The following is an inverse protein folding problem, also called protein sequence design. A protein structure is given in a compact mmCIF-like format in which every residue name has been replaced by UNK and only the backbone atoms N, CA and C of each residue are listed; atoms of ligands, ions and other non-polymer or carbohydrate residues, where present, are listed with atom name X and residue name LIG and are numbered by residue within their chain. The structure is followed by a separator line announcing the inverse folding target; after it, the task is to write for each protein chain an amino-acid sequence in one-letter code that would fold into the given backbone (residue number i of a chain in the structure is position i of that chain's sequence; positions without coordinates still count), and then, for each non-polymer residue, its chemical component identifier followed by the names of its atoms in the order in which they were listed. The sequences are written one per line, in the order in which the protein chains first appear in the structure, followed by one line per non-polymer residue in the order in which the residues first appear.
data_IF_432351764844
#
_entry.id   IF_432351764844
#
_cell.length_a   1.000
_cell.length_b   1.000
_cell.length_c   1.000
_cell.angle_alpha   90.00
_cell.angle_beta   90.00
_cell.angle_gamma   90.00
#
_symmetry.space_group_name_H-M   'P 1'
#
loop_
_entity.id
_entity.type
_entity.pdbx_description
1 polymer ?
#
# COMPACT_ATOMS: atom_id res chain seq x y z
N UNK A 1 31.76 -2.66 13.80
CA UNK A 1 29.96 -3.09 14.01
C UNK A 1 29.86 -3.31 12.98
N UNK A 2 28.91 -4.47 12.48
CA UNK A 2 27.94 -5.12 11.30
C UNK A 2 27.37 -4.41 10.48
N UNK A 3 27.09 -3.97 9.68
CA UNK A 3 26.64 -3.03 8.57
C UNK A 3 24.73 -3.21 9.38
N UNK A 4 24.66 -4.40 8.84
CA UNK A 4 22.91 -5.01 9.74
C UNK A 4 22.84 -4.32 11.59
N UNK A 5 23.91 -4.33 12.27
CA UNK A 5 24.12 -3.57 13.31
C UNK A 5 24.08 -2.00 13.32
N UNK A 6 24.49 -1.19 12.65
CA UNK A 6 24.14 0.44 12.35
C UNK A 6 23.20 0.23 11.55
N UNK A 7 22.37 -0.56 10.94
CA UNK A 7 21.19 -0.19 10.05
C UNK A 7 20.26 -0.06 11.44
N UNK A 8 20.34 -0.96 12.23
CA UNK A 8 19.21 -1.47 13.45
C UNK A 8 19.70 -0.32 14.49
N UNK A 9 20.62 0.49 14.66
CA UNK A 9 20.92 1.21 15.62
C UNK A 9 20.15 2.43 15.01
N UNK A 10 20.67 3.00 13.98
CA UNK A 10 19.73 4.21 13.13
C UNK A 10 18.42 3.96 12.91
N UNK A 11 17.68 2.95 12.58
CA UNK A 11 16.30 2.70 13.06
C UNK A 11 15.83 2.95 14.05
N UNK A 12 16.27 2.46 15.18
CA UNK A 12 16.05 3.06 16.48
C UNK A 12 16.01 4.22 17.23
N UNK A 13 17.42 5.15 16.39
CA UNK A 13 17.62 6.39 16.98
C UNK A 13 16.80 7.15 15.95
N UNK A 14 15.32 7.68 17.06
CA UNK A 14 14.42 9.00 16.56
C UNK A 14 15.56 10.25 16.09
N UNK A 15 16.50 10.57 16.26
CA UNK A 15 16.90 11.53 15.77
C UNK A 15 17.70 11.52 15.01
N UNK A 16 18.18 10.54 14.32
CA UNK A 16 18.89 10.42 12.86
C UNK A 16 18.30 10.54 11.61
N UNK A 17 18.49 11.37 10.84
CA UNK A 17 17.39 11.19 9.63
C UNK A 17 17.15 10.05 8.92
N UNK A 18 16.16 9.73 7.87
CA UNK A 18 15.89 9.39 7.33
C UNK A 18 17.04 8.84 6.09
N UNK A 19 17.16 10.16 6.06
CA UNK A 19 18.29 9.81 4.66
C UNK A 19 19.37 9.29 4.99
N UNK A 20 19.64 9.46 6.49
CA UNK A 20 21.17 8.64 6.51
C UNK A 20 20.77 6.95 6.43
N UNK A 21 20.18 6.85 7.25
CA UNK A 21 19.33 5.24 7.30
C UNK A 21 19.38 4.78 5.97
N UNK A 22 18.57 5.14 4.94
CA UNK A 22 18.20 4.77 3.67
C UNK A 22 19.87 4.74 2.89
N UNK A 23 20.57 5.71 3.19
CA UNK A 23 21.81 5.61 2.58
C UNK A 23 23.04 4.27 2.91
N UNK A 24 22.89 4.09 4.25
CA UNK A 24 23.00 2.84 4.98
C UNK A 24 22.62 1.50 4.06
N UNK A 25 21.34 1.15 4.03
CA UNK A 25 20.64 0.70 3.05
C UNK A 25 20.84 0.32 1.88
N UNK A 26 21.11 1.44 1.66
CA UNK A 26 21.42 1.85 -0.44
C UNK A 26 22.87 0.79 -0.49
N UNK A 27 24.11 1.09 0.43
CA UNK A 27 24.80 -0.13 0.71
C UNK A 27 24.90 -1.52 0.75
N UNK A 28 23.81 -1.50 2.08
CA UNK A 28 22.99 -3.19 2.26
C UNK A 28 22.39 -3.65 1.23
N UNK A 29 21.82 -2.81 0.32
CA UNK A 29 21.43 -3.56 -1.01
C UNK A 29 22.05 -4.21 -1.52
N UNK A 30 23.39 -3.67 -2.04
CA UNK A 30 24.68 -3.82 -3.26
C UNK A 30 25.58 -4.98 -2.84
N UNK A 31 25.42 -5.17 -1.39
CA UNK A 31 25.87 -6.88 -0.86
C UNK A 31 24.93 -7.62 -1.05
N UNK A 32 23.58 -7.43 -0.54
CA UNK A 32 22.95 -8.53 -0.97
C UNK A 32 22.56 -8.80 -2.36
N UNK A 33 22.82 -7.83 -3.48
CA UNK A 33 22.53 -8.48 -4.74
C UNK A 33 21.11 -8.27 -5.46
N UNK A 34 20.14 -7.48 -4.37
CA UNK A 34 18.87 -7.56 -4.63
C UNK A 34 18.55 -6.17 -5.49
N UNK A 35 18.03 -6.08 -6.63
CA UNK A 35 17.51 -4.72 -7.58
C UNK A 35 16.27 -3.81 -6.62
N UNK A 36 15.78 -4.92 -6.35
CA UNK A 36 14.28 -4.22 -6.28
C UNK A 36 14.44 -3.29 -4.60
N UNK A 37 15.29 -3.72 -3.91
CA UNK A 37 15.28 -3.30 -3.03
C UNK A 37 16.09 -1.97 -2.89
N UNK A 38 17.20 -1.85 -3.84
CA UNK A 38 17.75 -1.01 -4.26
C UNK A 38 17.06 0.38 -4.99
N UNK A 39 16.17 -0.14 -5.85
CA UNK A 39 15.32 0.59 -6.24
C UNK A 39 14.28 1.50 -5.50
N UNK A 40 13.59 0.35 -4.71
CA UNK A 40 12.91 0.74 -3.38
C UNK A 40 13.45 2.18 -2.57
N UNK A 41 15.08 2.02 -2.23
CA UNK A 41 15.48 3.20 -1.41
C UNK A 41 15.70 4.44 -2.49
N UNK A 42 16.24 3.87 -3.87
CA UNK A 42 16.61 4.77 -4.59
C UNK A 42 15.33 5.97 -5.13
N UNK A 43 14.47 5.29 -5.14
CA UNK A 43 12.93 5.61 -4.84
C UNK A 43 12.55 6.71 -3.91
N UNK A 44 12.53 6.45 -2.67
CA UNK A 44 12.82 7.08 -1.08
C UNK A 44 13.54 7.82 -1.18
N UNK A 45 15.19 7.78 -1.84
CA UNK A 45 16.03 9.07 -1.66
C UNK A 45 15.63 10.02 -2.74
N UNK A 46 15.22 9.65 -3.90
CA UNK A 46 14.93 10.70 -5.26
C UNK A 46 13.72 10.97 -5.55
N UNK A 47 12.37 10.43 -4.90
CA UNK A 47 11.64 10.79 -5.38
C UNK A 47 10.86 9.95 -6.16
N UNK A 48 9.75 9.26 -6.57
CA UNK A 48 9.16 8.87 -7.27
C UNK A 48 8.98 9.30 -8.56
N UNK A 49 8.96 8.70 -9.78
CA UNK A 49 8.50 8.84 -10.92
C UNK A 49 7.06 8.89 -11.47
N UNK A 50 6.53 8.13 -10.89
CA UNK A 50 5.23 8.09 -11.40
C UNK A 50 4.43 7.37 -10.06
N UNK A 51 3.20 7.75 -9.78
CA UNK A 51 2.23 7.59 -8.58
C UNK A 51 2.02 5.83 -8.76
N UNK A 52 2.19 5.65 -9.81
CA UNK A 52 1.71 3.42 -9.81
C UNK A 52 3.00 3.14 -9.08
N UNK A 53 4.05 3.81 -8.83
CA UNK A 53 5.42 2.93 -8.43
C UNK A 53 5.23 3.64 -6.94
N UNK A 54 4.67 3.85 -6.16
CA UNK A 54 4.26 4.27 -4.99
C UNK A 54 4.08 3.75 -4.21
N UNK A 55 4.18 3.31 -2.91
CA UNK A 55 3.99 2.55 -1.88
C UNK A 55 2.60 2.99 -0.99
N UNK A 56 1.74 2.56 -1.03
CA UNK A 56 0.43 3.13 -0.20
C UNK A 56 0.71 4.01 1.08
N UNK A 57 1.57 3.96 1.66
CA UNK A 57 1.79 4.73 2.69
C UNK A 57 2.28 6.05 2.43
N UNK A 58 2.46 6.36 0.97
CA UNK A 58 3.25 7.61 0.77
C UNK A 58 1.71 7.91 -0.07
N UNK A 59 0.58 7.57 -0.21
CA UNK A 59 -0.93 8.01 -0.53
C UNK A 59 -1.89 8.22 0.81
N UNK A 60 -2.37 9.62 0.73
CA UNK A 60 -3.09 9.68 2.00
C UNK A 60 -4.14 10.83 1.21
N UNK A 61 -5.75 10.32 1.83
CA UNK A 61 -6.86 10.57 1.53
C UNK A 61 -6.81 12.46 2.14
N UNK A 62 -7.16 13.27 1.95
CA UNK A 62 -6.77 15.05 3.22
C UNK A 62 -8.70 15.51 2.76
N UNK A 63 -8.44 16.47 3.58
CA UNK A 63 -9.75 17.46 3.25
C UNK A 63 -9.19 18.20 2.36
N UNK A 64 -10.08 19.46 1.91
CA UNK A 64 -9.61 20.42 1.48
C UNK A 64 -10.16 21.24 1.58
N UNK A 65 -9.10 22.52 1.73
CA UNK A 65 -10.00 23.99 2.04
C UNK A 65 -10.14 25.24 0.51
N UNK A 66 -10.68 25.99 1.20
CA UNK A 66 -10.70 27.31 0.11
C UNK A 66 -11.23 28.90 0.84
N UNK A 67 -10.63 30.11 -0.12
CA UNK A 67 -11.21 31.07 0.49
C UNK A 67 -12.15 31.86 -0.69
N UNK A 68 -12.91 32.01 -0.62
CA UNK A 68 -13.92 32.52 -1.32
C UNK A 68 -14.42 34.04 -1.22
N UNK A 69 -14.75 34.95 -2.33
CA UNK A 69 -15.26 35.99 -2.61
C UNK A 69 -16.63 36.18 -2.96
N UNK A 70 -17.39 36.62 -2.43
CA UNK A 70 -18.56 37.57 -2.50
C UNK A 70 -18.72 38.68 -3.29
N UNK A 71 -19.96 38.88 -3.57
CA UNK A 71 -20.53 40.30 -3.66
C UNK A 71 -20.43 41.67 -2.38
N UNK A 72 -20.44 42.74 -2.76
CA UNK A 72 -20.58 43.55 -1.24
C UNK A 72 -19.65 43.35 -0.30
N UNK A 73 -17.93 42.71 -1.06
CA UNK A 73 -17.01 42.86 -0.25
C UNK A 73 -16.90 41.69 1.17
N UNK A 74 -18.19 40.91 0.98
CA UNK A 74 -18.01 39.08 1.60
C UNK A 74 -17.25 38.18 1.24
N UNK A 75 -16.74 37.67 2.38
CA UNK A 75 -15.61 37.31 2.08
C UNK A 75 -15.46 35.80 3.21
N UNK A 76 -15.31 34.77 2.58
CA UNK A 76 -15.53 32.80 3.50
C UNK A 76 -13.93 32.90 3.35
N UNK A 77 -12.91 32.63 4.60
CA UNK A 77 -11.74 32.06 4.41
C UNK A 77 -11.85 30.75 5.26
N UNK A 78 -10.67 30.13 4.85
CA UNK A 78 -10.36 28.49 5.22
C UNK A 78 -11.79 27.71 5.41
N UNK A 79 -12.65 27.83 5.01
CA UNK A 79 -14.12 27.23 4.18
C UNK A 79 -13.77 25.44 4.33
N UNK A 80 -14.17 24.60 4.47
CA UNK A 80 -13.93 23.39 3.96
C UNK A 80 -14.56 23.25 2.83
N UNK A 81 -14.57 22.38 1.87
CA UNK A 81 -14.82 22.21 0.20
C UNK A 81 -15.50 20.89 0.59
N UNK A 82 -16.75 20.21 0.36
CA UNK A 82 -17.31 18.93 0.74
C UNK A 82 -17.10 18.29 -0.74
N UNK A 83 -16.65 16.80 -0.75
CA UNK A 83 -16.15 16.32 -2.08
C UNK A 83 -17.51 16.11 -2.79
N UNK A 84 -18.79 16.32 -2.39
CA UNK A 84 -20.31 16.55 -3.44
C UNK A 84 -19.99 17.57 -3.95
N UNK A 85 -19.59 19.25 -3.69
CA UNK A 85 -19.42 19.58 -4.69
C UNK A 85 -18.65 19.84 -6.00
N UNK A 86 -17.77 18.66 -6.09
CA UNK A 86 -16.83 17.95 -6.96
C UNK A 86 -17.30 16.85 -7.82
N UNK A 87 -17.09 17.02 -9.29
CA UNK A 87 -17.75 15.76 -9.67
C UNK A 87 -16.87 14.25 -9.73
N UNK A 88 -17.58 13.32 -9.57
CA UNK A 88 -17.28 12.15 -9.33
C UNK A 88 -15.99 11.77 -9.52
N UNK A 89 -15.42 12.20 -11.31
CA UNK A 89 -14.53 12.08 -11.92
C UNK A 89 -13.45 12.83 -11.19
N UNK A 90 -13.40 13.76 -10.94
CA UNK A 90 -11.92 14.83 -10.18
C UNK A 90 -11.72 14.60 -8.36
N UNK A 91 -12.79 13.74 -7.80
CA UNK A 91 -12.60 13.74 -6.32
C UNK A 91 -10.84 12.98 -5.84
N UNK A 92 -11.09 11.93 -6.61
CA UNK A 92 -9.66 11.17 -6.26
C UNK A 92 -8.43 12.01 -6.19
N UNK A 93 -8.09 12.32 -7.24
CA UNK A 93 -7.11 13.40 -7.64
C UNK A 93 -7.06 14.82 -6.52
N UNK A 94 -8.04 15.21 -6.26
CA UNK A 94 -8.53 16.60 -5.21
C UNK A 94 -8.23 16.35 -3.70
N UNK A 95 -8.71 15.07 -3.43
CA UNK A 95 -8.73 14.64 -2.38
C UNK A 95 -8.03 13.79 -1.97
N UNK A 96 -6.85 13.06 -2.87
CA UNK A 96 -5.88 12.44 -2.20
C UNK A 96 -4.36 13.18 -2.65
N UNK A 97 -3.56 12.92 -2.07
CA UNK A 97 -2.21 13.67 -1.70
C UNK A 97 -1.12 12.45 -1.34
N UNK A 98 -0.07 12.40 -2.96
CA UNK A 98 0.77 11.69 -3.43
C UNK A 98 1.95 12.28 -2.85
N UNK A 99 2.75 11.94 -2.13
CA UNK A 99 4.11 12.33 -2.19
C UNK A 99 5.13 11.46 -2.68
N UNK A 100 5.18 12.21 -3.38
CA UNK A 100 6.44 11.91 -4.57
C UNK A 100 7.71 12.41 -4.35
N UNK A 101 7.88 12.99 -3.69
CA UNK A 101 8.58 14.27 -3.10
C UNK A 101 9.98 12.74 -2.35
N UNK A 102 11.12 13.55 -2.92
CA UNK A 102 12.24 12.93 -1.61
C UNK A 102 12.41 12.95 -0.47
N UNK A 103 12.66 11.81 0.30
CA UNK A 103 12.40 11.66 1.68
C UNK A 103 12.83 13.19 2.68
N UNK A 104 13.78 13.58 2.02
CA UNK A 104 14.37 14.93 2.57
C UNK A 104 13.30 15.79 2.54
N UNK A 105 12.82 16.31 1.18
CA UNK A 105 11.84 17.31 0.82
C UNK A 105 10.87 17.27 2.36
N UNK A 106 9.96 16.01 2.54
CA UNK A 106 9.11 15.73 3.52
C UNK A 106 10.06 15.93 4.76
N UNK A 107 11.55 15.53 5.30
CA UNK A 107 11.67 15.91 6.38
C UNK A 107 12.13 17.36 6.90
N UNK A 108 12.42 18.29 5.77
CA UNK A 108 12.53 20.05 5.27
C UNK A 108 10.87 19.95 5.81
N UNK A 109 10.15 19.49 5.08
CA UNK A 109 8.81 20.61 5.34
C UNK A 109 8.06 20.38 6.84
N UNK A 110 8.55 19.16 7.35
CA UNK A 110 7.89 18.71 8.89
C UNK A 110 9.03 19.83 9.64
N UNK A 111 9.86 20.21 9.89
CA UNK A 111 10.78 20.56 10.37
C UNK A 111 10.52 22.10 10.01
N UNK A 112 10.74 22.81 9.07
CA UNK A 112 9.86 24.28 8.48
C UNK A 112 8.20 24.21 8.86
N UNK A 113 7.36 23.59 9.40
CA UNK A 113 6.22 23.40 9.68
C UNK A 113 6.62 23.91 11.28
N UNK A 114 4.81 24.55 11.78
CA UNK A 114 5.12 24.89 12.96
C UNK A 114 4.02 23.52 13.40
N UNK A 115 3.66 22.47 13.23
CA UNK A 115 3.15 21.43 14.08
C UNK A 115 1.84 21.33 13.74
N UNK A 116 1.36 22.30 13.12
CA UNK A 116 -0.22 21.70 12.22
C UNK A 116 -0.24 21.24 11.08
N UNK A 117 -0.46 21.71 10.01
CA UNK A 117 -0.73 21.51 8.50
C UNK A 117 -0.04 22.11 7.63
N UNK A 118 0.49 21.38 6.51
CA UNK A 118 1.02 22.14 5.62
C UNK A 118 0.06 21.89 3.94
N UNK A 119 0.44 22.51 3.00
CA UNK A 119 -0.71 22.70 2.29
C UNK A 119 -0.09 22.65 0.60
N UNK A 120 -1.07 22.03 0.01
CA UNK A 120 -0.86 21.43 -1.57
C UNK A 120 -1.94 22.17 -1.92
N UNK A 121 -1.58 23.37 -2.76
CA UNK A 121 -2.46 24.01 -3.83
C UNK A 121 -3.07 23.47 -4.51
N UNK A 122 -4.24 23.54 -5.00
CA UNK A 122 -4.97 22.69 -5.93
C UNK A 122 -4.68 23.28 -7.59
N UNK A 123 -4.02 22.86 -8.59
CA UNK A 123 -4.33 22.97 -9.80
C UNK A 123 -5.15 24.49 -9.99
N UNK A 124 -4.66 25.87 -10.64
CA UNK A 124 -5.27 27.36 -10.68
C UNK A 124 -6.90 26.69 -11.94
N UNK A 125 -6.35 25.97 -12.64
CA UNK A 125 -7.46 26.08 -13.78
C UNK A 125 -8.86 25.14 -12.99
N UNK A 126 -8.45 24.07 -12.24
CA UNK A 126 -9.78 23.36 -11.14
C UNK A 126 -10.47 24.45 -10.43
N UNK A 127 -9.86 25.57 -9.59
CA UNK A 127 -10.41 26.18 -9.01
C UNK A 127 -11.10 27.18 -9.82
N UNK A 128 -10.54 27.81 -10.82
CA UNK A 128 -11.22 28.79 -11.66
C UNK A 128 -12.63 27.76 -12.29
N UNK A 129 -12.25 26.73 -12.71
CA UNK A 129 -13.93 25.77 -13.41
C UNK A 129 -14.66 25.46 -12.23
N UNK A 130 -14.33 25.14 -11.28
CA UNK A 130 -15.36 24.91 -10.15
C UNK A 130 -15.76 25.78 -9.09
N UNK A 131 -15.15 27.12 -8.74
CA UNK A 131 -14.85 28.07 -7.92
C UNK A 131 -16.15 28.43 -7.57
N UNK A 132 -17.27 28.62 -8.54
CA UNK A 132 -18.91 28.98 -8.23
C UNK A 132 -19.49 28.25 -8.21
N UNK A 133 -19.13 26.76 -8.06
CA UNK A 133 -20.36 26.02 -7.87
C UNK A 133 -20.41 25.09 -6.23
N UNK A 134 -19.42 25.53 -5.56
CA UNK A 134 -18.96 25.20 -4.00
C UNK A 134 -19.95 25.84 -3.00
N UNK A 135 -19.82 27.71 -3.22
CA UNK A 135 -20.80 28.09 -2.48
C UNK A 135 -21.37 29.32 -2.99
N UNK A 136 -22.76 29.17 -2.53
CA UNK A 136 -23.71 29.99 -3.54
C UNK A 136 -23.67 31.43 -3.20
N UNK A 137 -23.13 32.22 -4.42
CA UNK A 137 -22.59 34.07 -4.59
C UNK A 137 -21.74 33.94 -4.19
N UNK A 138 -20.74 33.05 -3.76
CA UNK A 138 -19.13 32.93 -3.78
C UNK A 138 -18.57 32.25 -4.67
N UNK A 139 -17.49 32.77 -5.20
CA UNK A 139 -16.50 32.53 -6.11
C UNK A 139 -15.49 31.76 -5.08
N UNK A 140 -14.65 30.35 -5.42
CA UNK A 140 -13.40 30.24 -4.59
C UNK A 140 -12.22 30.93 -5.54
N UNK A 141 -11.67 32.07 -4.24
CA UNK A 141 -9.99 32.27 -5.22
C UNK A 141 -9.42 31.75 -4.85
N UNK A 142 -8.80 30.77 -3.82
CA UNK A 142 -7.62 29.39 -3.68
C UNK A 142 -8.06 28.46 -3.16
N UNK A 143 -7.96 27.38 -3.77
CA UNK A 143 -8.34 26.25 -2.80
C UNK A 143 -6.97 25.63 -2.68
N UNK A 144 -6.66 24.33 -1.64
CA UNK A 144 -5.44 23.67 -1.35
C UNK A 144 -5.95 22.33 -0.50
N UNK A 145 -5.29 21.34 -0.48
CA UNK A 145 -5.56 20.31 0.20
C UNK A 145 -4.61 20.50 1.68
N UNK A 146 -5.27 20.08 2.75
CA UNK A 146 -4.84 20.33 3.86
C UNK A 146 -4.21 19.02 4.38
N UNK A 147 -2.77 18.80 4.80
CA UNK A 147 -2.00 17.96 5.31
C UNK A 147 -1.41 17.62 6.23
N UNK A 148 -2.20 16.87 7.23
CA UNK A 148 -1.77 17.13 8.60
C UNK A 148 0.16 16.89 8.90
N UNK A 149 0.87 17.40 9.08
CA UNK A 149 2.16 17.24 9.32
C UNK A 149 2.33 15.41 10.36
N UNK A 150 1.98 15.77 11.11
CA UNK A 150 1.82 14.28 11.93
C UNK A 150 1.66 13.14 10.96
N UNK A 151 0.91 13.13 10.15
CA UNK A 151 0.39 12.43 9.00
C UNK A 151 1.97 11.89 8.21
N UNK A 152 3.06 13.23 7.88
CA UNK A 152 3.90 12.90 7.27
C UNK A 152 5.03 12.82 8.15
N UNK A 153 4.79 12.69 9.94
CA UNK A 153 5.70 12.17 10.77
C UNK A 153 5.38 10.59 10.59
N UNK A 154 4.35 9.81 10.03
CA UNK A 154 3.91 8.74 9.82
C UNK A 154 4.58 7.94 9.17
N UNK A 155 4.86 8.56 7.77
CA UNK A 155 5.01 8.08 6.55
C UNK A 155 6.74 7.60 7.13
N UNK A 156 7.55 8.50 7.87
CA UNK A 156 8.74 8.66 8.14
C UNK A 156 9.19 7.44 8.98
N UNK A 157 7.67 7.12 9.99
CA UNK A 157 8.42 5.89 11.19
C UNK A 157 7.86 4.85 10.15
N UNK A 158 6.80 4.48 8.83
CA UNK A 158 6.60 3.61 8.49
C UNK A 158 7.90 2.75 7.75
N UNK A 159 8.23 4.07 7.29
CA UNK A 159 10.00 3.65 6.77
C UNK A 159 10.92 2.93 7.75
N UNK A 160 10.76 3.75 8.91
CA UNK A 160 11.75 2.87 9.66
C UNK A 160 11.54 1.45 9.88
N UNK A 161 10.40 1.49 10.33
CA UNK A 161 9.81 0.13 11.01
C UNK A 161 9.87 -0.87 9.76
N UNK A 162 9.36 -1.04 8.54
CA UNK A 162 9.55 -1.29 7.30
C UNK A 162 11.14 -1.80 7.20
N UNK A 163 12.28 -0.99 7.15
CA UNK A 163 13.70 -0.95 7.15
C UNK A 163 14.08 -1.77 8.05
N UNK A 164 13.59 -2.18 9.83
CA UNK A 164 14.08 -2.45 10.65
C UNK A 164 13.67 -3.72 10.67
N UNK A 165 12.25 -4.38 9.79
CA UNK A 165 11.89 -5.31 10.11
C UNK A 165 12.50 -5.90 8.98
N UNK A 166 12.94 -5.59 7.78
CA UNK A 166 13.54 -5.89 6.94
C UNK A 166 14.90 -6.54 7.43
N UNK A 167 16.15 -5.83 8.16
CA UNK A 167 17.25 -5.50 8.58
C UNK A 167 17.34 -6.98 9.27
N UNK A 168 16.54 -7.25 10.38
CA UNK A 168 15.91 -8.22 11.42
C UNK A 168 15.95 -9.39 10.52
N UNK A 169 15.12 -9.57 10.04
CA UNK A 169 14.99 -10.72 9.18
C UNK A 169 15.86 -11.17 7.89
N UNK A 170 16.71 -10.65 7.83
CA UNK A 170 18.21 -10.90 6.96
C UNK A 170 18.68 -10.97 7.83
N UNK A 171 19.33 -10.95 9.06
CA UNK A 171 20.09 -10.89 10.14
C UNK A 171 19.32 -12.65 10.69
N UNK A 172 18.46 -12.67 10.69
CA UNK A 172 17.96 -14.22 11.31
C UNK A 172 18.46 -15.26 10.14
N UNK A 173 18.51 -14.59 8.71
CA UNK A 173 18.83 -15.82 7.51
C UNK A 173 20.14 -16.04 7.69
N UNK A 174 21.61 -14.59 7.96
CA UNK A 174 22.72 -15.10 7.99
C UNK A 174 23.23 -13.88 8.31
N UNK A 175 23.97 -13.73 9.77
CA UNK A 175 24.32 -12.50 10.56
C UNK A 175 25.51 -12.08 10.29
N UNK A 176 26.10 -12.61 9.02
CA UNK A 176 27.27 -12.03 8.36
C UNK A 176 26.77 -11.17 7.49
N UNK A 177 25.79 -11.29 6.78
CA UNK A 177 25.22 -10.81 5.30
C UNK A 177 25.30 -9.79 5.47
N UNK A 178 25.37 -8.29 6.61
CA UNK A 178 26.22 -6.88 6.45
C UNK A 178 27.42 -6.75 6.34
N UNK A 179 28.27 -7.56 6.80
CA UNK A 179 29.89 -7.78 6.16
C UNK A 179 30.65 -8.10 4.55
N UNK A 180 29.63 -8.89 4.69
CA UNK A 180 29.90 -9.45 2.74
C UNK A 180 30.42 -8.46 1.84
N UNK A 181 31.15 -8.85 0.90
CA UNK A 181 31.42 -8.51 0.30
C UNK A 181 30.73 -7.94 -0.43
N UNK A 182 30.92 -6.54 -1.43
CA UNK A 182 29.95 -6.25 -2.73
C UNK A 182 29.35 -7.53 -3.74
N UNK A 183 27.94 -7.84 -3.61
CA UNK A 183 27.07 -8.54 -4.89
C UNK A 183 27.83 -10.43 -4.32
N UNK A 184 28.47 -10.32 -2.90
CA UNK A 184 28.89 -11.72 -2.63
C UNK A 184 27.27 -12.71 -2.27
N UNK A 185 26.23 -12.09 -2.24
CA UNK A 185 25.08 -12.51 -2.67
C UNK A 185 25.07 -13.43 -1.45
N UNK A 186 25.15 -12.44 0.07
CA UNK A 186 25.29 -14.15 1.29
C UNK A 186 23.96 -14.51 1.68
N UNK A 187 22.78 -14.22 1.04
CA UNK A 187 21.42 -14.69 1.59
C UNK A 187 21.11 -15.12 -0.15
N UNK A 188 20.55 -16.04 -0.37
CA UNK A 188 19.94 -16.55 -1.81
C UNK A 188 18.55 -15.55 -1.96
N UNK A 189 18.52 -14.96 -3.62
CA UNK A 189 18.37 -13.50 -4.11
C UNK A 189 16.69 -14.43 -3.74
N UNK A 190 15.88 -15.33 -4.18
CA UNK A 190 15.12 -15.29 -4.19
C UNK A 190 14.20 -15.14 -2.41
N UNK A 191 15.06 -15.44 -1.65
CA UNK A 191 14.92 -15.16 -0.33
C UNK A 191 14.91 -13.78 0.22
N UNK A 192 15.86 -12.95 -0.32
CA UNK A 192 15.81 -11.78 -0.05
C UNK A 192 14.65 -10.69 -0.97
N UNK A 193 14.41 -11.51 -1.64
CA UNK A 193 13.18 -10.77 -2.60
C UNK A 193 12.33 -11.40 -1.33
N UNK A 194 11.86 -12.40 -1.30
CA UNK A 194 10.56 -12.91 -0.22
C UNK A 194 10.39 -12.05 1.03
N UNK A 195 11.54 -11.83 1.06
CA UNK A 195 11.61 -10.68 2.73
C UNK A 195 11.15 -9.47 2.27
N UNK A 196 11.69 -9.31 1.55
CA UNK A 196 11.46 -7.99 0.24
C UNK A 196 10.46 -7.53 0.13
N UNK A 197 9.56 -8.26 -0.02
CA UNK A 197 8.05 -8.48 -0.66
C UNK A 197 7.19 -8.61 0.78
N UNK A 198 7.64 -9.13 1.67
CA UNK A 198 6.78 -9.21 3.00
C UNK A 198 6.78 -8.26 3.95
N UNK A 199 8.16 -7.21 3.90
CA UNK A 199 8.28 -6.31 4.68
C UNK A 199 8.41 -4.98 4.17
N UNK A 200 8.94 -4.64 3.16
CA UNK A 200 9.10 -3.52 2.27
C UNK A 200 7.97 -3.03 1.47
N UNK A 201 7.59 -4.13 1.18
CA UNK A 201 6.57 -4.10 -0.57
C UNK A 201 4.81 -4.79 -0.18
N UNK A 202 4.78 -5.31 1.19
CA UNK A 202 3.78 -5.81 1.52
C UNK A 202 3.10 -4.81 2.32
N UNK A 203 1.52 -4.98 2.49
CA UNK A 203 0.75 -4.46 3.09
C UNK A 203 0.79 -4.78 4.32
N UNK A 204 0.93 -4.00 5.30
CA UNK A 204 0.94 -4.42 7.34
C UNK A 204 0.09 -5.10 7.47
N UNK A 205 -0.95 -5.12 7.22
CA UNK A 205 -2.16 -5.89 7.48
C UNK A 205 -1.90 -7.32 7.21
N UNK A 206 -0.52 -7.56 6.61
CA UNK A 206 -0.64 -9.30 6.35
C UNK A 206 0.55 -10.32 7.23
N UNK A 207 0.69 -9.46 8.28
CA UNK A 207 1.73 -10.38 9.52
C UNK A 207 0.44 -11.29 9.78
N UNK A 208 0.52 -12.63 9.36
CA UNK A 208 0.01 -13.77 9.64
C UNK A 208 1.02 -14.88 9.30
N UNK A 209 1.94 -14.91 10.10
CA UNK A 209 2.03 -16.36 10.60
C UNK A 209 3.21 -17.16 9.74
N UNK A 210 4.59 -17.72 10.76
CA UNK A 210 5.26 -18.77 10.07
C UNK A 210 4.82 -20.15 9.32
N UNK A 211 4.68 -19.89 8.34
CA UNK A 211 3.80 -21.41 7.59
C UNK A 211 4.51 -21.57 6.35
N UNK A 212 5.49 -22.57 6.40
CA UNK A 212 6.63 -22.79 5.61
C UNK A 212 5.98 -23.45 4.13
N UNK A 213 4.93 -23.00 3.75
CA UNK A 213 4.41 -23.62 2.33
C UNK A 213 3.88 -23.35 1.35
N UNK A 214 3.35 -21.39 1.43
CA UNK A 214 2.24 -20.48 1.11
C UNK A 214 3.15 -19.73 -0.48
N UNK A 215 2.82 -20.36 -1.44
CA UNK A 215 3.30 -19.75 -2.55
C UNK A 215 2.69 -18.23 -2.37
N UNK A 216 2.74 -17.35 -2.36
CA UNK A 216 1.62 -16.25 -2.07
C UNK A 216 2.17 -15.38 -3.52
N UNK A 217 0.71 -15.77 -4.77
CA UNK A 217 1.35 -14.47 -5.60
C UNK A 217 0.51 -13.27 -5.15
N UNK A 218 0.87 -12.32 -4.99
CA UNK A 218 0.21 -10.84 -4.56
C UNK A 218 -0.39 -10.70 -5.56
N UNK A 219 -2.03 -10.65 -5.78
CA UNK A 219 -2.25 -9.76 -6.65
C UNK A 219 -3.47 -9.02 -5.90
N UNK A 220 -3.31 -7.71 -5.68
CA UNK A 220 -4.28 -6.11 -5.43
C UNK A 220 -5.59 -6.51 -5.79
N UNK A 221 -6.73 -6.79 -5.00
CA UNK A 221 -7.97 -6.61 -5.40
C UNK A 221 -8.37 -7.23 -4.11
N UNK A 222 -9.52 -5.82 -3.50
CA UNK A 222 -10.60 -5.91 -2.66
C UNK A 222 -11.35 -6.97 -2.90
N UNK A 223 -11.78 -7.73 -3.74
CA UNK A 223 -12.98 -8.88 -3.51
C UNK A 223 -12.20 -9.69 -3.57
N UNK A 224 -10.84 -10.46 -3.49
CA UNK A 224 -9.94 -11.08 -3.06
C UNK A 224 -10.23 -11.66 -1.23
N UNK A 225 -10.89 -10.41 -0.62
CA UNK A 225 -11.13 -10.82 0.92
C UNK A 225 -12.30 -11.98 0.76
N UNK A 226 -13.69 -12.28 -0.44
CA UNK A 226 -14.33 -12.90 -0.17
C UNK A 226 -13.76 -14.76 -0.61
N UNK A 227 -12.81 -14.47 -1.80
CA UNK A 227 -11.90 -15.84 -1.95
C UNK A 227 -11.07 -15.73 -0.47
N UNK A 228 -10.76 -15.21 -0.07
CA UNK A 228 -9.94 -15.73 1.14
C UNK A 228 -10.73 -16.08 2.01
N UNK A 229 -11.82 -15.53 2.36
CA UNK A 229 -12.96 -16.01 3.64
C UNK A 229 -13.43 -17.36 3.67
N UNK A 230 -14.02 -17.78 1.75
CA UNK A 230 -14.14 -18.98 1.44
C UNK A 230 -13.31 -19.95 1.53
N UNK A 231 -11.75 -19.80 0.94
CA UNK A 231 -10.73 -20.45 1.34
C UNK A 231 -10.96 -21.13 3.16
N UNK A 232 -10.62 -20.02 3.87
CA UNK A 232 -10.80 -20.70 5.18
C UNK A 232 -12.25 -21.16 5.72
N UNK A 233 -13.52 -21.06 5.39
CA UNK A 233 -14.17 -21.44 5.34
C UNK A 233 -14.24 -23.42 4.88
N UNK A 234 -13.82 -23.12 3.78
CA UNK A 234 -13.80 -24.52 3.30
C UNK A 234 -12.64 -25.56 3.96
N UNK A 235 -11.90 -24.99 4.43
CA UNK A 235 -10.77 -25.49 5.22
C UNK A 235 -11.20 -26.26 6.89
N UNK A 236 -12.02 -25.21 6.89
CA UNK A 236 -12.33 -25.91 8.44
C UNK A 236 -13.51 -27.45 8.40
N UNK A 237 -13.74 -27.35 6.83
CA UNK A 237 -14.82 -28.86 6.52
C UNK A 237 -13.96 -30.17 6.89
N UNK A 238 -14.67 -31.00 8.07
CA UNK A 238 -14.32 -31.91 8.41
C UNK A 238 -14.76 -33.06 7.16
N UNK A 239 -14.07 -33.40 5.60
CA UNK A 239 -13.80 -34.39 4.81
C UNK A 239 -12.83 -34.94 4.21
N UNK A 240 -13.02 -35.72 3.49
CA UNK A 240 -11.87 -36.80 2.63
C UNK A 240 -10.89 -35.43 1.94
N UNK A 241 -9.73 -35.75 2.22
CA UNK A 241 -8.40 -34.46 2.13
C UNK A 241 -8.57 -34.70 0.22
N UNK A 242 -8.99 -35.45 -0.37
CA UNK A 242 -9.00 -35.84 -1.96
C UNK A 242 -10.19 -34.36 -2.04
N UNK A 243 -11.05 -35.00 -1.61
CA UNK A 243 -12.59 -33.52 -2.39
C UNK A 243 -12.32 -32.46 -1.69
N UNK A 244 -11.30 -32.02 -0.52
CA UNK A 244 -10.94 -30.84 0.04
C UNK A 244 -9.87 -30.00 -0.81
N UNK A 245 -8.53 -31.19 -1.38
CA UNK A 245 -7.82 -30.47 -2.34
C UNK A 245 -8.31 -30.27 -3.41
N UNK A 246 -9.48 -30.87 -3.99
CA UNK A 246 -10.16 -30.70 -5.56
C UNK A 246 -11.30 -29.31 -5.01
N UNK A 247 -11.39 -28.65 -4.34
CA UNK A 247 -12.59 -27.92 -4.13
C UNK A 247 -11.65 -26.64 -3.57
N UNK A 248 -10.82 -26.72 -2.72
CA UNK A 248 -9.93 -25.85 -2.47
C UNK A 248 -9.06 -25.27 -3.67
N UNK A 249 -8.42 -26.59 -4.72
CA UNK A 249 -7.66 -25.67 -5.45
C UNK A 249 -8.80 -25.05 -6.81
N UNK A 250 -9.37 -25.45 -7.26
CA UNK A 250 -10.84 -24.62 -7.80
C UNK A 250 -10.81 -23.33 -7.50
N UNK A 251 -11.01 -22.79 -5.93
CA UNK A 251 -11.04 -21.87 -5.49
C UNK A 251 -9.95 -20.78 -5.57
N UNK A 252 -8.66 -21.57 -5.41
CA UNK A 252 -7.54 -21.00 -5.96
C UNK A 252 -7.70 -20.52 -7.35
N UNK A 253 -7.45 -21.20 -8.29
CA UNK A 253 -7.40 -20.97 -9.50
C UNK A 253 -8.51 -19.91 -9.87
N UNK A 254 -9.74 -20.21 -9.48
CA UNK A 254 -10.45 -18.67 -9.18
C UNK A 254 -9.74 -17.13 -8.66
N UNK A 255 -9.04 -17.41 -7.64
CA UNK A 255 -8.47 -16.31 -6.91
C UNK A 255 -7.50 -15.86 -7.96
N UNK A 256 -6.37 -17.14 -8.51
CA UNK A 256 -5.52 -16.27 -8.91
C UNK A 256 -5.88 -15.90 -10.69
N UNK A 257 -6.99 -16.12 -11.46
CA UNK A 257 -7.49 -15.40 -12.10
C UNK A 257 -8.19 -14.31 -12.38
N UNK A 258 -8.59 -13.58 -11.33
CA UNK A 258 -9.72 -12.68 -11.09
C UNK A 258 -9.47 -11.55 -12.02
N UNK A 259 -10.07 -10.75 -12.56
CA UNK A 259 -9.98 -9.91 -12.93
C UNK A 259 -9.33 -9.82 -14.97
N UNK A 260 -9.18 -11.40 -14.94
CA UNK A 260 -8.79 -11.83 -15.98
C UNK A 260 -9.98 -12.52 -17.08
N UNK A 261 -10.23 -12.48 -18.46
CA UNK A 261 -11.04 -13.24 -19.05
C UNK A 261 -10.71 -15.01 -18.70
N UNK A 262 -10.23 -15.54 -18.09
CA UNK A 262 -10.17 -16.70 -17.64
C UNK A 262 -11.16 -16.97 -16.48
N UNK A 263 -11.25 -15.76 -16.05
CA UNK A 263 -12.26 -15.91 -14.46
C UNK A 263 -13.41 -16.38 -14.24
N UNK A 264 -14.32 -16.41 -15.53
CA UNK A 264 -15.78 -16.99 -15.85
C UNK A 264 -15.29 -18.48 -15.73
N UNK A 265 -14.20 -19.15 -16.92
CA UNK A 265 -14.25 -20.26 -17.30
C UNK A 265 -13.89 -21.26 -15.83
N UNK A 266 -13.08 -20.39 -14.79
CA UNK A 266 -12.35 -20.86 -13.42
C UNK A 266 -14.21 -21.33 -12.68
N UNK A 267 -14.77 -19.88 -12.67
CA UNK A 267 -15.70 -20.04 -12.00
C UNK A 267 -16.67 -21.11 -12.62
N UNK A 268 -17.48 -21.23 -13.33
CA UNK A 268 -17.88 -22.42 -13.96
C UNK A 268 -17.25 -23.69 -13.74
N UNK A 269 -15.88 -24.48 -13.48
CA UNK A 269 -14.94 -25.26 -13.00
C UNK A 269 -15.19 -25.94 -11.65
N UNK A 270 -15.43 -24.66 -11.10
CA UNK A 270 -15.59 -24.16 -9.08
C UNK A 270 -17.28 -24.41 -9.29
N UNK A 271 -17.74 -24.11 -9.80
CA UNK A 271 -19.54 -24.37 -9.26
C UNK A 271 -19.94 -25.96 -10.19
N UNK A 272 -19.16 -26.34 -10.68
CA UNK A 272 -19.15 -28.18 -11.23
C UNK A 272 -18.84 -28.92 -9.97
N UNK A 273 -17.53 -28.61 -9.38
CA UNK A 273 -16.83 -29.34 -7.77
C UNK A 273 -18.12 -29.43 -6.58
N UNK A 274 -18.49 -27.94 -7.01
CA UNK A 274 -19.46 -27.89 -5.69
C UNK A 274 -20.47 -28.79 -6.08
N UNK A 275 -21.39 -28.99 -7.17
CA UNK A 275 -22.51 -29.62 -7.20
C UNK A 275 -22.35 -31.16 -7.30
N UNK A 276 -20.50 -31.67 -7.40
CA UNK A 276 -20.41 -33.15 -6.97
C UNK A 276 -20.33 -33.31 -5.68
N UNK A 277 -19.99 -32.12 -4.55
CA UNK A 277 -19.70 -32.23 -3.32
C UNK A 277 -20.80 -31.06 -2.47
N UNK A 278 -21.92 -31.08 -3.53
CA UNK A 278 -22.71 -30.24 -2.51
C UNK A 278 -23.75 -30.57 -1.31
N UNK A 279 -23.72 -31.82 -0.61
CA UNK A 279 -24.19 -31.75 0.07
C UNK A 279 -22.98 -31.57 1.84
N UNK A 280 -21.89 -31.67 0.91
CA UNK A 280 -20.99 -31.45 2.34
C UNK A 280 -19.91 -29.81 1.96
N UNK A 281 -19.71 -29.36 1.18
CA UNK A 281 -19.57 -27.88 0.70
C UNK A 281 -20.86 -26.75 0.47
N UNK A 282 -21.89 -27.45 0.13
CA UNK A 282 -23.06 -26.21 -0.27
C UNK A 282 -23.77 -25.41 1.02
N UNK A 283 -23.78 -25.98 2.32
CA UNK A 283 -23.91 -25.03 3.39
C UNK A 283 -22.82 -23.83 3.32
N UNK A 284 -21.79 -24.10 3.56
CA UNK A 284 -20.49 -23.70 3.52
C UNK A 284 -20.64 -22.98 2.75
N UNK A 285 -20.60 -22.76 1.11
CA UNK A 285 -20.58 -22.09 0.19
C UNK A 285 -21.66 -20.88 0.01
N UNK A 286 -22.90 -21.30 0.29
CA UNK A 286 -23.87 -20.68 -0.28
C UNK A 286 -24.20 -19.28 0.56
N UNK A 287 -23.41 -18.92 1.98
CA UNK A 287 -23.54 -17.32 2.12
C UNK A 287 -22.73 -16.54 1.17
N UNK A 288 -21.71 -17.33 0.62
CA UNK A 288 -20.79 -16.21 -0.42
C UNK A 288 -21.09 -16.66 -2.05
N UNK A 289 -22.09 -17.70 -2.47
CA UNK A 289 -22.89 -17.25 -3.76
C UNK A 289 -22.99 -16.12 -3.99
N UNK A 290 -23.85 -15.13 -3.49
CA UNK A 290 -24.20 -14.12 -4.13
C UNK A 290 -23.09 -13.38 -4.63
N UNK A 291 -21.83 -12.98 -3.33
CA UNK A 291 -20.73 -12.03 -3.96
C UNK A 291 -20.34 -12.67 -4.69
N UNK A 292 -19.60 -13.78 -5.02
CA UNK A 292 -18.91 -14.42 -5.93
C UNK A 292 -19.96 -14.31 -7.64
N UNK A 293 -21.20 -14.31 -7.52
CA UNK A 293 -22.20 -13.72 -8.96
C UNK A 293 -21.92 -12.72 -9.08
N UNK A 294 -21.50 -11.93 -8.16
CA UNK A 294 -21.72 -10.18 -8.39
C UNK A 294 -20.15 -9.85 -9.22
N UNK A 295 -19.40 -10.65 -8.84
CA UNK A 295 -17.69 -10.49 -9.47
C UNK A 295 -17.15 -11.49 -10.88
N UNK A 296 -18.31 -12.35 -11.16
CA UNK A 296 -18.49 -12.85 -12.56
C UNK A 296 -18.63 -11.75 -13.84
N UNK A 297 -17.93 -11.40 -14.59
CA UNK A 297 -18.10 -10.72 -15.41
C UNK A 297 -18.91 -10.82 -16.70
#
# INVERSE_FOLDING_TARGET
MSLLREIQDSAVDANESIGTLLRKCKILAARLGSSEFKSWVDSELNGYADVKDMPEYRIMSVSCKGHFSGGFGAAINNAEIPSNCIPKEYRENLYTTYMVQPISSLESLINDSDGGTVQEPWPANVTAHFGTKMYQGYNCMQAWKVIPVNALVGVLDVIRNRILNFVLEIESEDPAAGDAPLNSKPVAEDKVQQIFHMHISGNVQNLATGSTNVKQHAINNEHNEVLNELLHALVQVNDSKESKDEIVGAVEEMRDTQGSVGFKENYNKFMSVLSDHFQVYGPVVAPFLPALAAIVP
#
